data_IF_317159862173
#
_entry.id   IF_317159862173
#
_cell.length_a   1.000
_cell.length_b   1.000
_cell.length_c   1.000
_cell.angle_alpha   90.00
_cell.angle_beta   90.00
_cell.angle_gamma   90.00
#
_symmetry.space_group_name_H-M   'P 1'
#
loop_
_entity.id
_entity.type
_entity.pdbx_description
1 polymer ?
#
# COMPACT_ATOMS: atom_id res chain seq x y z
N UNK A 1 -14.18 18.55 -0.79
CA UNK A 1 -13.39 17.49 -0.03
C UNK A 1 -12.17 17.91 0.79
N UNK A 2 -12.77 17.65 2.30
CA UNK A 2 -11.62 18.15 3.48
C UNK A 2 -10.51 17.47 2.78
N UNK A 3 -9.36 18.34 2.89
CA UNK A 3 -8.22 17.95 2.35
C UNK A 3 -7.55 17.02 3.53
N UNK A 4 -7.13 15.24 2.70
CA UNK A 4 -6.50 14.57 3.19
C UNK A 4 -5.28 15.09 3.38
N UNK A 5 -4.67 15.12 4.87
CA UNK A 5 -3.33 15.15 5.73
C UNK A 5 -3.33 13.89 5.56
N UNK A 6 -1.57 14.35 4.44
CA UNK A 6 -0.77 12.91 4.05
C UNK A 6 -0.11 13.09 5.20
N UNK A 7 -0.17 12.14 5.95
CA UNK A 7 0.42 12.18 7.14
C UNK A 7 0.95 10.50 7.28
N UNK A 8 0.29 10.07 7.09
CA UNK A 8 0.33 8.38 7.53
C UNK A 8 0.15 7.65 5.85
N UNK A 9 1.20 6.35 6.15
CA UNK A 9 0.67 5.52 5.17
C UNK A 9 -0.84 5.51 4.51
N UNK A 10 -2.06 5.18 5.31
CA UNK A 10 -3.28 4.48 4.61
C UNK A 10 -3.88 6.14 4.05
N UNK A 11 -3.60 6.97 4.23
CA UNK A 11 -3.72 8.57 3.73
C UNK A 11 -3.34 9.04 2.88
N UNK A 12 -2.14 8.25 2.03
CA UNK A 12 -0.90 8.06 0.92
C UNK A 12 -2.07 7.40 0.07
N UNK A 13 -2.41 6.14 0.31
CA UNK A 13 -2.76 5.34 0.05
C UNK A 13 -4.62 5.43 -0.73
N UNK A 14 -5.02 6.25 0.29
CA UNK A 14 -5.96 6.71 0.03
C UNK A 14 -6.45 7.74 -1.63
N UNK A 15 -5.11 8.97 -0.94
CA UNK A 15 -5.43 10.20 -2.17
C UNK A 15 -4.44 9.54 -3.53
N UNK A 16 -3.98 8.36 -3.46
CA UNK A 16 -3.04 7.83 -4.69
C UNK A 16 -4.35 6.67 -5.20
N UNK A 17 -5.39 5.85 -4.57
CA UNK A 17 -6.62 5.49 -5.12
C UNK A 17 -7.35 6.81 -5.70
N UNK A 18 -7.79 7.94 -5.40
CA UNK A 18 -8.79 8.94 -6.10
C UNK A 18 -7.94 9.40 -7.04
N UNK A 19 -6.66 9.50 -6.98
CA UNK A 19 -6.19 10.25 -8.31
C UNK A 19 -6.09 8.92 -9.35
N UNK A 20 -6.10 7.78 -9.41
CA UNK A 20 -6.11 6.59 -10.15
C UNK A 20 -7.74 6.66 -10.55
N UNK A 21 -8.67 6.82 -9.94
CA UNK A 21 -9.95 6.69 -9.98
C UNK A 21 -10.57 7.87 -11.01
N UNK A 22 -10.15 8.98 -10.80
CA UNK A 22 -10.39 10.67 -11.41
C UNK A 22 -9.51 10.81 -12.53
N UNK A 23 -8.23 10.95 -12.17
CA UNK A 23 -7.48 11.17 -13.58
C UNK A 23 -7.03 9.95 -14.26
N UNK A 24 -6.50 9.34 -14.13
CA UNK A 24 -6.78 7.69 -14.64
C UNK A 24 -7.90 6.94 -14.77
N UNK A 25 -9.10 7.08 -14.35
CA UNK A 25 -10.07 6.71 -14.89
C UNK A 25 -10.12 4.97 -14.78
N UNK A 26 -9.11 4.54 -13.98
CA UNK A 26 -8.91 2.91 -13.75
C UNK A 26 -10.12 2.38 -13.63
N UNK A 27 -10.48 1.04 -14.07
CA UNK A 27 -11.95 0.53 -13.71
C UNK A 27 -11.95 -0.17 -12.64
N UNK A 28 -13.41 0.16 -11.92
CA UNK A 28 -13.86 -0.23 -10.84
C UNK A 28 -12.84 -1.52 -10.12
N UNK A 29 -12.59 -2.54 -10.84
CA UNK A 29 -12.03 -3.52 -10.46
C UNK A 29 -10.56 -3.95 -10.41
N UNK A 30 -10.10 -2.37 -10.70
CA UNK A 30 -8.72 -2.24 -10.59
C UNK A 30 -8.56 -1.25 -9.14
N UNK A 31 -9.39 -0.91 -9.34
CA UNK A 31 -8.69 0.43 -7.85
C UNK A 31 -9.24 -1.14 -6.76
N UNK A 32 -10.27 -2.16 -6.96
CA UNK A 32 -10.40 -2.72 -5.87
C UNK A 32 -9.37 -3.40 -5.84
N UNK A 33 -8.66 -4.60 -6.61
CA UNK A 33 -7.05 -5.08 -6.72
C UNK A 33 -6.13 -4.24 -6.41
N UNK A 34 -5.68 -2.89 -6.68
CA UNK A 34 -4.78 -1.95 -6.18
C UNK A 34 -5.01 -1.46 -4.34
N UNK A 35 -6.38 -1.72 -4.35
CA UNK A 35 -6.60 -1.15 -2.76
C UNK A 35 -6.40 -2.08 -1.66
N UNK A 36 -6.77 -3.39 -2.08
CA UNK A 36 -6.53 -4.24 -1.65
C UNK A 36 -5.09 -5.17 -1.28
N UNK A 37 -4.47 -4.74 -2.28
CA UNK A 37 -2.88 -4.83 -2.51
C UNK A 37 -1.99 -4.34 -1.70
N UNK A 38 -2.71 -2.96 -1.99
CA UNK A 38 -1.91 -1.40 -1.14
C UNK A 38 -1.74 -2.11 -0.15
N UNK A 39 -3.45 -1.80 0.50
CA UNK A 39 -3.46 -2.45 2.10
C UNK A 39 -2.57 -3.58 3.00
N UNK A 40 -2.39 -4.50 2.51
CA UNK A 40 -1.69 -5.43 2.65
C UNK A 40 -0.11 -5.15 2.62
N UNK A 41 0.16 -4.64 1.63
CA UNK A 41 1.62 -4.14 1.68
C UNK A 41 1.97 -3.18 2.74
N UNK A 42 1.33 -1.81 2.74
CA UNK A 42 1.02 -1.07 4.10
C UNK A 42 1.22 -1.95 5.34
N UNK A 43 0.21 -2.83 5.94
CA UNK A 43 0.41 -3.45 6.91
C UNK A 43 1.57 -4.42 6.48
N UNK A 44 1.97 -5.14 6.12
CA UNK A 44 3.46 -5.96 5.73
C UNK A 44 4.40 -4.75 6.48
N UNK A 45 4.53 -3.95 5.86
CA UNK A 45 5.82 -2.86 5.89
C UNK A 45 5.77 -2.54 7.60
N UNK A 46 5.02 -2.01 8.50
CA UNK A 46 4.03 -1.79 9.21
C UNK A 46 4.50 -2.47 10.21
N UNK A 47 4.33 -4.25 10.28
CA UNK A 47 4.92 -4.82 10.78
C UNK A 47 6.50 -5.18 10.65
N UNK A 48 6.78 -5.12 9.78
CA UNK A 48 7.96 -5.62 8.96
C UNK A 48 9.27 -4.43 10.00
N UNK A 49 8.15 -3.37 9.66
CA UNK A 49 9.61 -2.59 10.36
C UNK A 49 9.52 -1.60 12.26
N UNK A 50 8.60 -2.37 12.61
CA UNK A 50 7.74 -2.11 13.99
C UNK A 50 7.36 -1.22 14.35
N UNK A 51 6.73 -0.02 13.30
CA UNK A 51 6.05 1.01 13.58
C UNK A 51 5.17 1.32 12.31
N UNK A 52 4.72 2.80 13.03
CA UNK A 52 3.64 3.27 11.94
C UNK A 52 4.28 3.82 10.90
N UNK A 53 3.95 3.77 9.06
CA UNK A 53 4.65 4.61 8.70
C UNK A 53 4.43 6.33 8.34
N UNK A 54 5.13 6.63 7.95
CA UNK A 54 5.07 8.38 7.73
C UNK A 54 4.52 8.65 5.91
N UNK A 55 4.26 9.08 5.51
CA UNK A 55 4.42 9.73 4.00
C UNK A 55 6.06 9.48 3.59
N UNK A 56 6.77 10.31 4.33
CA UNK A 56 7.94 10.37 3.86
C UNK A 56 8.92 8.93 4.15
N UNK A 57 8.25 8.23 4.95
CA UNK A 57 8.94 6.78 4.89
C UNK A 57 8.66 5.91 4.37
N UNK A 58 7.24 5.75 3.44
CA UNK A 58 6.81 5.38 2.08
C UNK A 58 7.46 5.41 1.20
N UNK A 59 8.59 7.00 0.94
CA UNK A 59 9.50 7.41 0.16
C UNK A 59 11.10 6.32 -0.05
N UNK A 60 11.00 5.85 1.78
CA UNK A 60 12.03 4.98 1.74
C UNK A 60 13.00 3.45 1.80
N UNK A 61 11.27 3.51 1.35
CA UNK A 61 11.19 1.78 0.81
C UNK A 61 12.18 0.89 0.10
N UNK A 62 12.63 0.33 0.44
CA UNK A 62 14.04 -0.14 -0.62
C UNK A 62 13.58 -1.46 -1.10
N UNK A 63 14.46 -2.05 -2.10
CA UNK A 63 14.21 -3.31 -2.50
C UNK A 63 14.49 -4.19 -1.91
N UNK A 64 15.22 -4.40 -1.00
CA UNK A 64 15.40 -5.31 -0.20
C UNK A 64 13.66 -6.15 0.93
N UNK A 65 13.15 -4.58 1.18
CA UNK A 65 11.91 -5.01 1.84
C UNK A 65 9.98 -5.37 0.97
N UNK A 66 10.75 -5.06 -0.66
CA UNK A 66 9.91 -5.32 -1.63
C UNK A 66 10.06 -6.75 -1.74
N UNK A 67 11.58 -7.21 -1.89
CA UNK A 67 11.58 -8.87 -1.83
C UNK A 67 10.80 -9.43 -0.92
N UNK A 68 11.36 -8.98 0.44
CA UNK A 68 10.67 -9.79 1.85
C UNK A 68 9.08 -9.64 1.62
N UNK A 69 8.18 -8.44 1.35
CA UNK A 69 6.97 -8.82 1.16
C UNK A 69 6.56 -9.87 -0.10
N UNK A 70 7.52 -9.91 -1.09
CA UNK A 70 7.25 -11.04 -1.76
C UNK A 70 7.33 -12.19 -1.14
N UNK A 71 7.96 -12.43 -0.46
CA UNK A 71 8.70 -13.69 0.28
C UNK A 71 7.36 -14.17 1.11
N UNK A 72 7.14 -13.08 2.10
CA UNK A 72 6.07 -13.88 3.05
C UNK A 72 4.65 -13.55 2.17
N UNK A 73 4.57 -13.14 1.00
CA UNK A 73 3.29 -13.48 0.05
C UNK A 73 3.10 -15.08 -0.40
N UNK A 74 4.24 -15.31 -0.67
CA UNK A 74 4.75 -16.81 -0.74
C UNK A 74 5.06 -18.01 -0.03
N UNK A 75 4.82 -17.20 1.52
CA UNK A 75 4.72 -18.38 2.42
C UNK A 75 3.35 -18.54 2.99
N UNK A 76 2.82 -19.79 3.94
CA UNK A 76 1.85 -19.66 4.38
C UNK A 76 0.70 -20.92 3.32
N UNK A 77 -0.24 -20.96 4.51
CA UNK A 77 -1.57 -21.71 3.81
C UNK A 77 -1.96 -21.31 2.56
N UNK A 78 -2.01 -20.26 2.48
CA UNK A 78 -2.79 -19.88 1.06
C UNK A 78 -1.46 -18.80 0.44
N UNK A 79 -0.63 -19.10 -0.32
CA UNK A 79 0.49 -18.29 -1.17
C UNK A 79 -0.24 -17.52 -2.43
N UNK A 80 0.21 -16.23 -2.18
CA UNK A 80 -0.01 -14.90 -3.30
C UNK A 80 -0.95 -14.61 -2.91
N UNK A 81 -2.03 -15.18 -2.40
CA UNK A 81 -3.88 -14.84 -1.93
C UNK A 81 -3.72 -13.64 -1.84
#
# INVERSE_FOLDING_TARGET
MKGIELTAAPDALRAWLDHLAHERRLSPRTLEAYGHIGRLYVAFLERHRGETLSLKDMGTITAAEVRAHMAERRSGDHPLA
#
